data_IF_061066516261
#
_entry.id   IF_061066516261
#
_cell.length_a   1.000
_cell.length_b   1.000
_cell.length_c   1.000
_cell.angle_alpha   90.00
_cell.angle_beta   90.00
_cell.angle_gamma   90.00
#
_symmetry.space_group_name_H-M   'P 1'
#
loop_
_entity.id
_entity.type
_entity.pdbx_description
1 polymer ?
#
# COMPACT_ATOMS: atom_id res chain seq x y z
N UNK A 1 33.25 -35.66 -16.55
CA UNK A 1 33.80 -36.12 -15.03
C UNK A 1 34.07 -34.81 -14.69
N UNK A 2 33.82 -33.97 -13.18
CA UNK A 2 34.16 -33.17 -12.91
C UNK A 2 33.59 -31.91 -13.86
N UNK A 3 33.21 -30.58 -12.35
CA UNK A 3 32.74 -30.63 -10.96
C UNK A 3 31.32 -29.57 -10.85
N UNK A 4 30.04 -30.79 -10.39
CA UNK A 4 29.02 -29.92 -9.61
C UNK A 4 29.00 -29.56 -8.37
N UNK A 5 30.12 -28.67 -8.20
CA UNK A 5 30.39 -27.74 -7.34
C UNK A 5 30.02 -26.36 -7.13
N UNK A 6 29.48 -25.78 -6.58
CA UNK A 6 29.50 -23.95 -6.33
C UNK A 6 27.76 -23.60 -7.34
N UNK A 7 26.86 -24.65 -6.69
CA UNK A 7 25.45 -23.63 -6.45
C UNK A 7 24.58 -24.26 -5.55
N UNK A 8 25.18 -24.06 -4.45
CA UNK A 8 23.94 -24.54 -3.51
C UNK A 8 23.27 -23.99 -2.71
N UNK A 9 21.99 -24.01 -3.70
CA UNK A 9 20.77 -22.86 -3.61
C UNK A 9 20.04 -24.58 -2.67
N UNK A 10 19.98 -24.73 -1.82
CA UNK A 10 19.28 -25.59 -0.76
C UNK A 10 17.73 -25.71 -1.01
N UNK A 11 17.20 -26.47 -1.88
CA UNK A 11 16.11 -26.88 -2.04
C UNK A 11 15.81 -28.33 -1.33
N UNK A 12 15.12 -27.99 0.14
CA UNK A 12 14.76 -29.14 1.11
C UNK A 12 13.21 -28.78 1.19
N UNK A 13 12.76 -29.91 0.34
CA UNK A 13 11.56 -30.15 0.58
C UNK A 13 10.95 -31.58 1.53
N UNK A 14 9.94 -31.05 2.63
CA UNK A 14 9.21 -32.10 3.53
C UNK A 14 9.27 -32.82 4.88
N UNK A 15 8.84 -32.48 5.35
CA UNK A 15 8.91 -33.32 6.59
C UNK A 15 9.97 -33.39 7.80
N UNK A 16 10.03 -32.53 8.74
CA UNK A 16 10.53 -33.27 10.13
C UNK A 16 10.47 -32.06 11.28
N UNK A 17 9.63 -32.71 12.05
CA UNK A 17 8.79 -31.68 12.98
C UNK A 17 9.69 -30.98 14.12
N UNK A 18 9.16 -29.94 14.59
CA UNK A 18 9.75 -29.30 15.77
C UNK A 18 10.65 -28.10 16.23
N UNK A 19 10.28 -27.17 16.20
CA UNK A 19 11.25 -26.12 16.88
C UNK A 19 12.38 -25.33 16.38
N UNK A 20 12.27 -24.91 15.28
CA UNK A 20 13.29 -23.94 14.62
C UNK A 20 12.39 -22.34 14.18
N UNK A 21 12.52 -21.38 15.11
CA UNK A 21 12.80 -20.10 14.72
C UNK A 21 13.29 -19.60 13.35
N UNK A 22 11.62 -19.98 12.47
CA UNK A 22 12.00 -19.45 11.21
C UNK A 22 12.57 -18.49 10.91
N UNK A 23 13.48 -18.12 11.00
CA UNK A 23 14.20 -16.50 10.77
C UNK A 23 12.99 -16.12 9.30
N UNK A 24 12.94 -15.28 9.24
CA UNK A 24 12.01 -14.55 8.08
C UNK A 24 12.16 -14.57 7.49
N UNK A 25 11.62 -15.56 6.19
CA UNK A 25 12.10 -15.78 4.84
C UNK A 25 12.29 -14.16 4.39
N UNK A 26 13.27 -13.61 4.27
CA UNK A 26 13.09 -11.89 3.77
C UNK A 26 12.44 -11.79 2.24
N UNK A 27 11.34 -11.49 2.10
CA UNK A 27 10.05 -11.34 0.84
C UNK A 27 10.63 -10.27 -0.02
N UNK A 28 11.74 -10.89 -0.82
CA UNK A 28 12.01 -9.42 -1.47
C UNK A 28 10.79 -9.80 -2.63
N UNK A 29 10.79 -7.67 -2.68
CA UNK A 29 9.71 -7.49 -3.96
C UNK A 29 10.76 -7.58 -5.42
N UNK A 30 10.11 -7.78 -6.18
CA UNK A 30 10.58 -7.52 -7.49
C UNK A 30 9.46 -6.57 -8.36
N UNK A 31 10.86 -6.26 -9.15
CA UNK A 31 9.65 -4.74 -10.18
C UNK A 31 9.22 -5.53 -11.67
N UNK A 32 8.62 -4.95 -12.18
CA UNK A 32 8.68 -6.16 -13.57
C UNK A 32 8.11 -4.54 -14.45
N UNK A 33 8.18 -4.80 -15.79
CA UNK A 33 7.93 -3.34 -16.76
C UNK A 33 8.10 -4.22 -18.41
N UNK A 34 7.01 -3.05 -18.73
CA UNK A 34 6.47 -3.77 -20.23
C UNK A 34 5.63 -5.02 -20.35
N UNK A 35 5.09 -4.59 -18.89
CA UNK A 35 3.39 -5.68 -18.96
C UNK A 35 2.38 -5.05 -18.93
N UNK A 36 2.01 -3.78 -17.77
CA UNK A 36 1.04 -3.01 -17.70
C UNK A 36 1.26 -1.55 -16.57
N UNK A 37 0.76 -0.54 -16.99
CA UNK A 37 0.76 0.71 -16.65
C UNK A 37 0.96 0.87 -14.77
N UNK A 38 -0.05 0.25 -14.50
CA UNK A 38 -0.88 -0.72 -13.02
C UNK A 38 0.10 -1.74 -12.43
N UNK A 39 1.43 -1.90 -12.96
CA UNK A 39 2.56 -3.40 -12.55
C UNK A 39 3.89 -2.44 -12.58
N UNK A 40 4.10 -2.16 -14.10
CA UNK A 40 5.18 -1.46 -14.27
C UNK A 40 6.12 -0.69 -13.63
N UNK A 41 6.86 -1.12 -12.73
CA UNK A 41 7.99 -0.81 -12.24
C UNK A 41 7.70 -0.27 -10.31
N UNK A 42 6.61 -1.14 -10.07
CA UNK A 42 5.88 -1.05 -9.03
C UNK A 42 6.82 -2.22 -7.81
N UNK A 43 7.05 -2.44 -6.99
CA UNK A 43 7.92 -3.33 -5.78
C UNK A 43 6.62 -4.35 -5.96
N UNK A 44 6.66 -5.52 -6.26
CA UNK A 44 5.90 -6.59 -5.98
C UNK A 44 5.96 -7.95 -5.00
N UNK A 45 5.68 -8.23 -4.47
CA UNK A 45 5.86 -9.36 -3.33
C UNK A 45 5.15 -10.49 -3.79
N UNK A 46 6.10 -11.17 -5.12
CA UNK A 46 5.36 -12.28 -5.75
C UNK A 46 5.99 -13.62 -4.85
N UNK A 47 5.49 -14.57 -4.08
CA UNK A 47 5.30 -16.01 -3.60
C UNK A 47 6.21 -16.92 -4.57
N UNK A 48 6.33 -17.10 -5.54
CA UNK A 48 7.18 -18.23 -6.33
C UNK A 48 8.84 -17.38 -6.43
N UNK A 49 9.81 -18.02 -6.17
CA UNK A 49 11.16 -17.63 -6.43
C UNK A 49 11.26 -18.12 -7.89
N UNK A 50 10.49 -18.77 -8.53
CA UNK A 50 10.97 -18.56 -9.70
C UNK A 50 11.22 -17.63 -10.93
N UNK A 51 10.12 -16.26 -10.07
CA UNK A 51 10.47 -14.98 -10.63
C UNK A 51 12.03 -14.38 -10.63
N UNK A 52 12.62 -14.32 -9.80
CA UNK A 52 14.02 -13.84 -9.77
C UNK A 52 14.83 -14.49 -10.78
N UNK A 53 14.15 -16.06 -11.33
CA UNK A 53 15.70 -16.54 -12.12
C UNK A 53 15.01 -15.94 -13.70
N UNK A 54 13.79 -14.78 -13.75
CA UNK A 54 13.51 -14.34 -15.45
C UNK A 54 13.77 -12.89 -15.15
N UNK A 55 14.23 -12.48 -13.76
CA UNK A 55 14.80 -11.10 -13.82
C UNK A 55 16.01 -10.82 -14.75
N UNK A 56 16.30 -9.60 -14.74
CA UNK A 56 17.60 -8.77 -15.40
C UNK A 56 18.69 -9.10 -14.54
N UNK A 57 19.95 -9.94 -14.91
CA UNK A 57 20.91 -10.14 -13.67
C UNK A 57 21.64 -8.43 -13.66
N UNK A 58 21.68 -8.15 -13.99
CA UNK A 58 22.24 -6.54 -13.92
C UNK A 58 21.24 -5.61 -13.10
N UNK A 59 20.24 -5.42 -13.57
CA UNK A 59 19.16 -4.79 -13.10
C UNK A 59 18.39 -5.05 -12.09
N UNK A 60 17.92 -6.57 -11.90
CA UNK A 60 16.88 -7.53 -11.11
C UNK A 60 15.47 -6.89 -11.47
N UNK A 61 14.98 -6.39 -12.56
CA UNK A 61 13.79 -5.79 -13.01
C UNK A 61 13.03 -7.03 -13.99
N UNK A 62 12.49 -7.84 -13.93
CA UNK A 62 11.45 -8.79 -15.05
C UNK A 62 11.19 -7.70 -16.14
N UNK A 63 11.57 -7.93 -16.81
CA UNK A 63 10.51 -6.98 -18.12
C UNK A 63 10.16 -8.27 -19.70
N UNK A 64 9.21 -7.81 -19.82
CA UNK A 64 7.88 -8.68 -21.09
C UNK A 64 9.24 -9.42 -21.73
N UNK A 65 10.30 -8.66 -22.26
CA UNK A 65 11.35 -8.59 -23.69
C UNK A 65 12.85 -8.42 -22.74
N UNK A 66 12.92 -9.82 -23.40
CA UNK A 66 14.76 -9.82 -22.58
C UNK A 66 15.79 -10.87 -23.45
N UNK A 67 16.96 -11.26 -23.00
CA UNK A 67 17.80 -11.44 -24.08
C UNK A 67 18.32 -12.65 -23.07
N UNK A 68 18.46 -14.01 -23.34
CA UNK A 68 19.17 -14.90 -22.93
C UNK A 68 20.49 -15.20 -23.62
N UNK A 69 21.83 -14.97 -22.77
CA UNK A 69 23.00 -15.00 -23.24
C UNK A 69 23.65 -16.83 -23.36
N UNK A 70 24.54 -17.11 -24.18
CA UNK A 70 25.10 -18.15 -24.33
C UNK A 70 25.51 -18.86 -23.05
N UNK A 71 26.06 -18.04 -22.17
CA UNK A 71 26.05 -18.03 -20.94
C UNK A 71 25.04 -18.78 -19.42
N UNK A 72 23.52 -18.40 -19.91
CA UNK A 72 22.21 -18.60 -19.75
C UNK A 72 22.42 -17.54 -18.81
N UNK A 73 22.93 -16.48 -18.53
CA UNK A 73 22.20 -14.98 -18.11
C UNK A 73 21.35 -14.46 -18.48
N UNK A 74 20.45 -13.89 -18.29
CA UNK A 74 19.15 -12.71 -18.76
C UNK A 74 19.44 -11.82 -18.79
N UNK A 75 19.53 -10.46 -19.79
CA UNK A 75 19.54 -9.04 -19.67
C UNK A 75 18.03 -9.11 -20.20
N UNK A 76 17.66 -7.18 -19.60
CA UNK A 76 16.79 -6.91 -20.12
C UNK A 76 17.47 -5.80 -21.78
N UNK A 77 16.68 -5.75 -22.62
CA UNK A 77 17.18 -5.28 -24.08
C UNK A 77 18.17 -3.98 -23.87
N UNK A 78 17.89 -3.46 -22.70
CA UNK A 78 18.67 -1.88 -22.56
C UNK A 78 20.07 -2.43 -21.69
N UNK A 79 20.00 -3.08 -20.59
CA UNK A 79 21.22 -3.84 -20.22
C UNK A 79 22.29 -4.44 -21.12
N UNK A 80 21.87 -5.74 -22.22
CA UNK A 80 22.00 -6.36 -23.25
C UNK A 80 23.16 -5.06 -24.38
N UNK A 81 22.30 -4.03 -24.27
CA UNK A 81 22.90 -2.79 -25.43
C UNK A 81 24.24 -2.24 -24.79
N UNK A 82 23.86 -2.13 -23.52
CA UNK A 82 25.24 -1.33 -22.81
C UNK A 82 26.61 -2.40 -22.92
N UNK A 83 25.99 -3.78 -22.45
CA UNK A 83 27.01 -4.71 -22.78
C UNK A 83 27.77 -4.67 -24.26
N UNK A 84 27.07 -4.60 -25.54
CA UNK A 84 27.38 -4.72 -26.43
C UNK A 84 28.43 -3.28 -26.53
N UNK A 85 27.93 -2.22 -26.53
CA UNK A 85 28.53 -1.02 -26.32
C UNK A 85 30.05 -1.15 -25.99
N UNK A 86 30.01 -1.99 -24.65
CA UNK A 86 31.27 -2.05 -23.65
C UNK A 86 31.93 -3.27 -23.94
N UNK A 87 32.06 -4.12 -25.13
CA UNK A 87 32.56 -4.75 -26.08
C UNK A 87 32.08 -6.60 -25.64
N UNK A 88 31.21 -6.56 -25.70
CA UNK A 88 30.26 -7.88 -25.90
C UNK A 88 30.37 -8.74 -24.63
N UNK A 89 30.55 -8.30 -23.44
CA UNK A 89 31.08 -9.52 -22.35
C UNK A 89 29.69 -9.58 -21.45
N UNK A 90 29.27 -10.59 -21.29
CA UNK A 90 28.09 -10.64 -19.76
C UNK A 90 28.85 -10.35 -18.64
N UNK A 91 27.54 -9.44 -17.88
CA UNK A 91 28.36 -8.79 -16.98
C UNK A 91 28.51 -8.91 -15.56
N UNK A 92 27.61 -10.89 -15.67
CA UNK A 92 28.25 -11.73 -14.55
C UNK A 92 29.41 -12.39 -14.44
N UNK A 93 29.59 -13.23 -15.42
CA UNK A 93 30.71 -13.86 -15.42
C UNK A 93 32.06 -13.64 -16.48
N UNK A 94 32.43 -12.31 -17.22
CA UNK A 94 32.92 -11.93 -17.99
C UNK A 94 32.53 -12.54 -19.49
N UNK A 95 32.13 -13.85 -19.45
CA UNK A 95 32.36 -14.50 -20.76
C UNK A 95 32.22 -13.30 -22.06
N UNK A 96 32.87 -13.56 -23.16
CA UNK A 96 32.52 -13.09 -24.41
C UNK A 96 31.19 -13.56 -24.72
N UNK A 97 30.26 -12.65 -25.86
CA UNK A 97 29.53 -13.47 -26.92
C UNK A 97 29.05 -12.30 -27.81
N UNK A 98 28.76 -13.04 -28.75
CA UNK A 98 28.27 -12.55 -29.91
C UNK A 98 26.75 -12.08 -29.91
N UNK A 99 26.22 -11.43 -30.61
CA UNK A 99 24.89 -10.98 -30.49
C UNK A 99 24.32 -11.77 -31.58
N UNK A 100 24.85 -12.54 -32.28
CA UNK A 100 24.02 -13.42 -33.57
C UNK A 100 23.72 -15.02 -32.53
N UNK A 101 24.37 -14.89 -31.12
CA UNK A 101 24.21 -16.47 -30.34
C UNK A 101 23.24 -15.95 -29.26
N UNK A 102 22.72 -15.00 -29.08
CA UNK A 102 21.67 -14.93 -28.41
C UNK A 102 20.54 -15.21 -28.25
N UNK A 103 19.40 -15.84 -27.43
CA UNK A 103 17.93 -15.87 -27.32
C UNK A 103 17.10 -15.05 -27.26
N UNK A 104 15.98 -14.10 -27.97
CA UNK A 104 15.29 -13.41 -27.07
C UNK A 104 14.32 -14.38 -26.74
N UNK A 105 14.04 -13.44 -25.34
CA UNK A 105 13.07 -14.17 -24.63
C UNK A 105 11.66 -13.27 -24.90
N UNK A 106 10.49 -13.71 -24.84
CA UNK A 106 9.29 -13.04 -24.15
C UNK A 106 8.31 -14.02 -22.89
N UNK A 107 8.07 -12.86 -22.26
CA UNK A 107 7.06 -13.39 -20.90
C UNK A 107 5.71 -12.96 -21.27
N UNK A 108 4.81 -13.91 -21.70
CA UNK A 108 3.35 -13.22 -21.45
C UNK A 108 3.12 -12.98 -20.45
N UNK A 109 1.58 -11.49 -20.59
CA UNK A 109 1.00 -11.27 -19.80
C UNK A 109 0.39 -12.18 -18.92
N UNK A 110 -0.03 -12.91 -19.62
CA UNK A 110 -0.83 -14.44 -18.71
C UNK A 110 0.45 -14.90 -17.77
N UNK A 111 1.25 -14.81 -17.99
CA UNK A 111 2.06 -15.49 -17.11
C UNK A 111 2.66 -14.72 -15.99
N UNK A 112 2.59 -13.24 -15.94
CA UNK A 112 2.67 -12.71 -14.66
C UNK A 112 1.53 -12.51 -14.27
N UNK A 113 0.05 -12.18 -14.58
CA UNK A 113 -0.97 -12.38 -14.20
C UNK A 113 -1.48 -13.81 -13.03
N UNK A 114 -0.81 -14.90 -13.42
CA UNK A 114 -1.75 -15.72 -12.48
C UNK A 114 -0.55 -16.40 -11.95
N UNK A 115 0.55 -14.83 -11.58
CA UNK A 115 1.35 -15.31 -10.31
C UNK A 115 0.85 -14.70 -9.20
N UNK A 116 1.50 -15.90 -8.08
CA UNK A 116 0.86 -15.64 -6.55
C UNK A 116 1.49 -14.31 -5.84
N UNK A 117 0.97 -13.42 -5.41
CA UNK A 117 1.51 -12.26 -5.16
C UNK A 117 0.97 -11.69 -3.68
N UNK A 118 1.70 -11.09 -2.59
CA UNK A 118 1.24 -10.77 -1.50
C UNK A 118 0.65 -9.11 -1.78
N UNK A 119 -0.37 -8.24 -1.34
CA UNK A 119 -0.89 -7.20 -1.72
C UNK A 119 0.36 -6.22 -1.15
N UNK A 120 0.33 -5.02 -1.95
CA UNK A 120 1.08 -3.90 -1.51
C UNK A 120 1.40 -3.39 -0.20
N UNK A 121 0.04 -3.60 0.23
CA UNK A 121 -0.06 -3.52 1.65
C UNK A 121 0.06 -4.27 3.08
N UNK A 122 0.77 -5.64 2.83
CA UNK A 122 1.07 -6.37 3.67
C UNK A 122 1.86 -5.93 4.36
N UNK A 123 3.05 -4.82 4.42
CA UNK A 123 3.65 -4.30 5.29
C UNK A 123 2.76 -3.74 6.50
N UNK A 124 2.41 -3.21 5.82
CA UNK A 124 0.98 -2.91 6.74
C UNK A 124 0.06 -3.62 7.45
N UNK A 125 -0.40 -4.97 7.11
CA UNK A 125 -1.23 -6.26 7.71
C UNK A 125 -1.79 -6.33 6.73
N UNK A 126 -2.10 -6.47 5.70
CA UNK A 126 -2.89 -6.90 4.74
C UNK A 126 -2.45 -8.14 4.60
N UNK A 127 -3.29 -9.07 4.89
CA UNK A 127 -3.02 -10.24 4.56
C UNK A 127 -3.61 -11.16 3.00
N UNK A 128 -3.81 -10.34 2.38
CA UNK A 128 -4.30 -10.77 0.55
C UNK A 128 -3.20 -11.58 0.17
N UNK A 129 -3.43 -12.93 -0.51
CA UNK A 129 -2.73 -13.22 -0.76
C UNK A 129 -2.70 -13.90 -2.47
N UNK A 130 -2.92 -13.64 -4.01
CA UNK A 130 -4.02 -13.95 -4.76
C UNK A 130 -3.12 -14.24 -6.07
N UNK A 131 -3.53 -14.21 -6.84
CA UNK A 131 -3.20 -14.08 -8.70
C UNK A 131 -3.12 -12.39 -8.84
N UNK A 132 -1.94 -12.24 -9.42
CA UNK A 132 -1.97 -10.69 -10.02
C UNK A 132 -2.93 -10.10 -10.34
N UNK A 133 -3.73 -10.56 -11.23
CA UNK A 133 -5.15 -10.57 -11.88
C UNK A 133 -6.03 -9.80 -10.73
N UNK A 134 -6.05 -10.22 -9.98
CA UNK A 134 -7.14 -9.80 -8.67
C UNK A 134 -6.51 -8.58 -7.95
N UNK A 135 -5.03 -8.31 -7.68
CA UNK A 135 -4.07 -7.92 -7.15
C UNK A 135 -4.62 -6.10 -7.07
N UNK A 136 -4.97 -5.63 -8.11
CA UNK A 136 -5.57 -3.90 -8.22
C UNK A 136 -7.10 -4.19 -7.68
N UNK A 137 -8.10 -5.10 -8.29
CA UNK A 137 -9.47 -4.72 -7.96
C UNK A 137 -9.36 -5.28 -6.15
N UNK A 138 -8.30 -5.73 -5.54
CA UNK A 138 -8.03 -5.73 -4.23
C UNK A 138 -7.77 -4.54 -3.91
N UNK A 139 -6.77 -3.71 -4.25
CA UNK A 139 -6.05 -2.51 -3.40
C UNK A 139 -6.31 -1.46 -3.77
N UNK A 140 -7.53 -1.41 -4.61
CA UNK A 140 -8.40 -0.04 -4.46
C UNK A 140 -9.43 -0.84 -3.37
N UNK A 141 -9.57 -1.73 -2.73
CA UNK A 141 -10.56 -1.88 -1.75
C UNK A 141 -10.02 -2.48 -0.06
N UNK A 142 -8.05 -1.96 -0.57
CA UNK A 142 -7.80 -2.40 0.89
C UNK A 142 -8.18 -1.87 1.61
N UNK A 143 -8.68 -2.54 2.95
CA UNK A 143 -8.65 -1.94 4.62
C UNK A 143 -6.94 -1.06 4.81
N UNK A 144 -6.16 -1.46 4.45
CA UNK A 144 -4.80 -1.30 5.01
C UNK A 144 -4.29 -0.08 4.14
N UNK A 145 -4.83 0.93 3.27
CA UNK A 145 -4.55 1.57 2.48
C UNK A 145 -4.02 3.08 3.14
N UNK A 146 -3.06 3.62 3.18
CA UNK A 146 -2.69 4.82 4.19
C UNK A 146 -2.34 6.18 3.06
N UNK A 147 -2.73 6.80 3.58
CA UNK A 147 -3.25 8.18 3.49
C UNK A 147 -2.22 9.20 4.45
N UNK A 148 -1.74 10.49 3.64
CA UNK A 148 -1.47 11.28 4.43
C UNK A 148 -2.16 12.50 5.05
N UNK A 149 -2.23 12.28 6.70
CA UNK A 149 -3.29 13.37 7.29
C UNK A 149 -3.27 14.71 6.72
N UNK A 150 -4.17 15.95 6.53
CA UNK A 150 -4.00 16.67 5.89
C UNK A 150 -3.51 17.92 6.86
N UNK A 151 -3.60 17.55 8.53
CA UNK A 151 -3.46 18.66 9.41
C UNK A 151 -1.78 18.34 9.61
N UNK A 152 -1.87 16.82 10.29
CA UNK A 152 -0.42 16.54 10.75
C UNK A 152 0.94 15.72 10.05
N UNK A 153 0.05 15.58 8.03
CA UNK A 153 1.20 14.68 7.72
C UNK A 153 1.23 13.02 8.30
N UNK A 154 1.03 12.82 9.33
CA UNK A 154 1.03 11.84 9.79
C UNK A 154 0.56 10.55 8.50
N UNK A 155 0.95 9.38 8.54
CA UNK A 155 0.73 8.00 7.67
C UNK A 155 -0.38 7.40 8.59
N UNK A 156 -1.84 7.66 8.06
CA UNK A 156 -2.62 6.49 8.99
C UNK A 156 -3.80 5.89 7.66
N UNK A 157 -3.88 5.03 8.65
CA UNK A 157 -4.86 3.70 7.52
C UNK A 157 -6.32 4.89 6.81
N UNK A 158 -6.50 4.74 5.76
CA UNK A 158 -7.37 5.61 5.38
C UNK A 158 -8.98 4.71 6.11
N UNK A 159 -9.14 3.69 6.93
CA UNK A 159 -10.23 3.27 7.67
C UNK A 159 -9.94 4.21 8.86
N UNK A 160 -9.30 4.36 9.42
CA UNK A 160 -8.88 4.94 10.97
C UNK A 160 -8.46 6.64 10.98
N UNK A 161 -8.89 7.19 9.73
CA UNK A 161 -8.43 8.58 9.64
C UNK A 161 -9.58 9.48 10.48
N UNK A 162 -11.05 8.87 10.35
CA UNK A 162 -11.65 9.63 11.85
C UNK A 162 -11.25 9.53 13.37
N UNK A 163 -10.70 8.02 13.74
CA UNK A 163 -10.34 7.91 15.02
C UNK A 163 -9.36 8.47 14.88
N UNK A 164 -8.21 9.18 14.35
CA UNK A 164 -6.93 9.85 14.38
C UNK A 164 -7.42 11.10 14.74
N UNK A 165 -8.53 12.07 14.34
CA UNK A 165 -8.29 13.21 14.37
C UNK A 165 -9.79 13.04 15.90
N UNK A 166 -10.16 11.97 15.97
CA UNK A 166 -10.90 12.30 17.62
C UNK A 166 -9.79 12.28 18.48
N UNK A 167 -8.90 11.68 18.51
CA UNK A 167 -7.83 11.41 19.30
C UNK A 167 -6.35 12.06 19.32
N UNK A 168 -7.23 13.66 18.73
CA UNK A 168 -6.46 14.72 19.01
C UNK A 168 -5.35 14.87 18.24
N UNK A 169 -5.56 14.66 16.66
CA UNK A 169 -4.59 15.32 15.72
C UNK A 169 -3.81 16.45 15.58
N UNK A 170 -3.21 16.91 15.58
CA UNK A 170 -2.46 17.98 16.21
C UNK A 170 -1.40 18.70 15.20
N UNK A 171 -1.66 19.97 15.12
CA UNK A 171 -1.17 20.52 13.88
C UNK A 171 0.69 20.68 14.04
N UNK A 172 1.66 20.06 13.07
CA UNK A 172 2.63 20.08 13.81
C UNK A 172 3.56 21.76 13.48
N UNK A 173 3.62 21.90 14.71
CA UNK A 173 4.57 22.87 14.68
C UNK A 173 5.05 23.48 13.84
N UNK A 174 5.25 24.09 13.04
CA UNK A 174 5.88 23.96 11.94
C UNK A 174 7.35 24.72 12.26
N UNK A 175 8.21 23.85 12.27
CA UNK A 175 9.15 23.79 12.32
C UNK A 175 9.86 24.26 11.35
N UNK A 176 10.03 25.62 11.12
CA UNK A 176 11.14 26.16 10.33
C UNK A 176 11.54 25.87 9.06
N UNK A 177 10.69 26.71 7.55
CA UNK A 177 11.19 26.65 6.88
C UNK A 177 10.21 27.97 6.42
N UNK A 178 11.66 28.95 5.55
CA UNK A 178 11.16 30.29 4.91
C UNK A 178 10.68 29.73 3.54
N UNK A 179 9.16 30.22 2.95
CA UNK A 179 9.56 31.12 1.38
C UNK A 179 7.59 31.28 1.24
N UNK A 180 7.71 32.04 1.83
CA UNK A 180 6.06 32.75 1.34
C UNK A 180 5.96 32.34 0.15
N UNK A 181 4.70 31.85 -0.23
CA UNK A 181 4.20 32.08 -1.64
C UNK A 181 2.65 32.53 -1.20
N UNK A 182 1.99 33.24 -2.02
CA UNK A 182 0.66 33.86 -1.32
C UNK A 182 -0.29 32.34 -1.33
N UNK A 183 -0.39 32.12 -2.20
CA UNK A 183 -1.51 30.91 -2.88
C UNK A 183 -1.34 29.84 -1.75
N UNK A 184 -0.32 28.95 -1.19
CA UNK A 184 0.12 28.04 -0.02
C UNK A 184 -0.69 28.98 1.39
N UNK A 185 -0.68 29.97 1.52
CA UNK A 185 -1.03 30.72 2.49
C UNK A 185 -2.37 30.88 2.76
N UNK A 186 -3.15 31.22 1.44
CA UNK A 186 -4.38 31.36 1.68
C UNK A 186 -4.95 29.90 1.68
N UNK A 187 -4.71 29.12 0.93
CA UNK A 187 -5.06 27.44 1.66
C UNK A 187 -4.98 27.31 2.78
N UNK A 188 -3.75 27.60 3.16
CA UNK A 188 -4.18 27.01 4.72
C UNK A 188 -4.75 28.09 5.87
N UNK A 189 -5.28 29.05 5.51
CA UNK A 189 -6.40 30.20 5.76
C UNK A 189 -7.50 29.45 5.94
N UNK A 190 -8.25 28.96 4.50
CA UNK A 190 -9.19 28.59 4.72
C UNK A 190 -9.39 27.46 5.06
N UNK A 191 -8.32 26.41 5.39
CA UNK A 191 -8.73 25.26 6.09
C UNK A 191 -8.21 25.53 7.62
N UNK A 192 -7.61 26.78 8.02
CA UNK A 192 -8.03 26.96 9.34
C UNK A 192 -9.25 27.56 9.63
N UNK A 193 -9.92 28.02 8.66
CA UNK A 193 -11.58 28.65 8.96
C UNK A 193 -12.29 27.66 8.75
N UNK A 194 -12.20 26.69 7.62
CA UNK A 194 -13.18 25.29 7.85
C UNK A 194 -13.12 24.90 9.18
N UNK A 195 -11.70 24.30 9.46
CA UNK A 195 -12.06 23.81 11.20
C UNK A 195 -12.78 24.36 12.16
N UNK A 196 -12.45 25.81 12.26
CA UNK A 196 -13.20 26.47 12.94
C UNK A 196 -14.48 26.44 13.39
N UNK A 197 -14.95 26.63 11.94
CA UNK A 197 -16.34 26.40 11.58
C UNK A 197 -16.87 24.37 11.64
N UNK A 198 -16.65 23.88 11.36
CA UNK A 198 -16.99 23.00 12.15
C UNK A 198 -16.70 21.91 13.67
N UNK A 199 -15.53 22.82 14.00
CA UNK A 199 -15.80 22.54 15.14
C UNK A 199 -17.06 23.82 16.32
N UNK A 200 -17.16 24.67 15.66
CA UNK A 200 -18.68 25.63 16.01
C UNK A 200 -19.57 24.95 15.88
N UNK A 201 -19.98 24.09 14.13
CA UNK A 201 -21.45 23.61 14.28
C UNK A 201 -21.28 21.98 15.00
N UNK A 202 -20.26 21.21 15.15
CA UNK A 202 -20.34 20.37 16.61
C UNK A 202 -20.68 20.82 17.63
N UNK A 203 -20.62 22.12 18.65
CA UNK A 203 -20.88 22.77 19.56
C UNK A 203 -22.62 23.20 19.66
N UNK A 204 -22.96 23.41 18.93
CA UNK A 204 -24.76 24.20 18.35
C UNK A 204 -25.16 22.37 17.96
N UNK A 205 -24.76 21.22 17.39
CA UNK A 205 -25.43 20.10 16.90
C UNK A 205 -25.51 19.80 18.51
N UNK A 206 -24.67 19.71 19.91
CA UNK A 206 -24.70 19.79 20.95
C UNK A 206 -26.00 19.87 21.66
N UNK A 207 -25.66 21.77 21.97
CA UNK A 207 -27.11 22.48 22.10
C UNK A 207 -28.05 22.55 21.57
N UNK A 208 -28.54 22.00 20.55
CA UNK A 208 -29.38 21.49 19.67
C UNK A 208 -30.13 20.23 20.41
N UNK A 209 -29.38 19.55 20.61
CA UNK A 209 -29.88 18.01 21.56
C UNK A 209 -30.25 18.42 22.77
N UNK A 210 -29.51 18.88 23.48
CA UNK A 210 -29.64 19.48 24.90
C UNK A 210 -31.11 20.05 25.27
N UNK A 211 -31.38 20.95 24.21
CA UNK A 211 -32.54 21.70 23.78
C UNK A 211 -33.43 20.79 23.42
N UNK A 212 -33.62 19.89 22.65
CA UNK A 212 -34.73 19.28 22.43
C UNK A 212 -35.24 18.16 23.64
N UNK A 213 -34.03 17.41 24.49
CA UNK A 213 -33.89 16.83 24.95
C UNK A 213 -34.52 17.39 26.43
N UNK A 214 -33.95 18.83 26.84
CA UNK A 214 -34.84 19.61 28.15
C UNK A 214 -36.67 20.16 27.27
N UNK A 215 -37.07 20.61 26.09
CA UNK A 215 -38.12 20.52 25.68
C UNK A 215 -38.76 19.26 25.71
N UNK A 216 -38.09 18.14 25.27
CA UNK A 216 -39.15 17.22 25.58
C UNK A 216 -39.55 16.73 27.15
N UNK A 217 -38.83 16.84 28.16
CA UNK A 217 -39.20 16.80 29.12
C UNK A 217 -40.05 17.83 29.44
N UNK A 218 -39.95 18.93 29.15
CA UNK A 218 -41.23 20.23 29.89
C UNK A 218 -42.36 19.99 29.38
N UNK A 219 -42.65 19.23 27.58
CA UNK A 219 -43.56 18.73 27.43
C UNK A 219 -44.44 17.65 28.39
N UNK A 220 -44.12 16.58 28.86
CA UNK A 220 -43.94 15.67 29.69
C UNK A 220 -44.44 16.01 30.86
N UNK A 221 -43.66 16.90 31.56
CA UNK A 221 -44.43 17.67 32.79
C UNK A 221 -45.70 18.18 32.51
N UNK A 222 -45.52 19.14 31.89
CA UNK A 222 -47.04 19.38 31.22
C UNK A 222 -47.68 19.05 31.12
N UNK A 223 -48.16 17.88 30.17
CA UNK A 223 -49.03 16.97 30.49
C UNK A 223 -49.24 15.95 31.66
N UNK A 224 -48.41 15.74 32.62
CA UNK A 224 -48.38 15.23 33.94
C UNK A 224 -49.41 16.27 34.90
N UNK A 225 -48.57 17.61 35.22
CA UNK A 225 -49.76 18.54 35.79
C UNK A 225 -51.10 18.80 35.21
N UNK A 226 -51.40 18.52 33.67
CA UNK A 226 -52.53 18.77 33.23
C UNK A 226 -53.41 17.78 33.61
N UNK A 227 -52.81 16.55 33.91
CA UNK A 227 -53.73 15.20 34.31
C UNK A 227 -53.51 15.28 35.79
N UNK A 228 -53.10 15.57 36.80
CA UNK A 228 -53.27 15.95 38.15
C UNK A 228 -54.44 16.95 38.32
N UNK A 229 -54.33 17.90 37.58
CA UNK A 229 -55.57 18.85 37.54
C UNK A 229 -56.85 18.49 37.45
N UNK A 230 -57.30 17.18 36.94
CA UNK A 230 -58.62 16.72 36.59
C UNK A 230 -58.68 15.76 37.78
N UNK A 231 -58.02 15.58 39.00
CA UNK A 231 -57.75 14.84 39.76
C UNK A 231 -58.08 15.42 41.29
N UNK A 232 -59.16 16.50 41.25
CA UNK A 232 -59.13 17.59 42.79
C UNK A 232 -60.45 17.12 43.46
N UNK A 233 -60.50 17.23 44.93
CA UNK A 233 -61.73 16.08 45.53
C UNK A 233 -62.61 16.02 45.43
N UNK A 234 -63.75 15.32 45.66
CA UNK A 234 -65.06 15.04 45.79
C UNK A 234 -65.31 16.11 46.59
N UNK A 235 -66.68 16.71 46.60
CA UNK A 235 -67.81 17.50 47.30
C UNK A 235 -69.49 17.33 47.03
N UNK A 236 -69.90 16.42 47.60
CA UNK A 236 -70.39 16.39 48.87
C UNK A 236 -71.80 16.05 49.05
#
# INVERSE_FOLDING_TARGET
>A
RRNLHDLQISLHTTEELAGRNLTPVKMESFRVAGFSDALDWRPTLFQEPIIAQKTCALCGVLYRKAVRLPCIHTLCTKCHDQCVDEGSACPVDKKPFCEDDVEQLEVPLKYILNRTVACWNAPKGCSFIGPVACLLDHYKKCDFNVVPCCLCHATVLQSDILKHFKNGCSIPQATNLPTDNPATQDLRNVTKACLKTNRAIGKISEDIMSLQSTLNRCSEDAKAEGTNKMQGPRRG
#
